data_IF_787206012922
#
_entry.id   IF_787206012922
#
_cell.length_a   1.000
_cell.length_b   1.000
_cell.length_c   1.000
_cell.angle_alpha   90.00
_cell.angle_beta   90.00
_cell.angle_gamma   90.00
#
_symmetry.space_group_name_H-M   'P 1'
#
loop_
_entity.id
_entity.type
_entity.pdbx_description
1 polymer ?
#
# COMPACT_ATOMS: atom_id res chain seq x y z
N UNK A 1 -15.57 34.81 3.84
CA UNK A 1 -15.31 33.35 3.83
C UNK A 1 -15.98 32.46 3.77
N UNK A 2 -15.74 31.50 2.42
CA UNK A 2 -15.82 29.81 2.69
C UNK A 2 -16.20 29.40 4.22
N UNK A 3 -17.15 29.02 4.21
CA UNK A 3 -17.42 28.25 5.91
C UNK A 3 -16.32 27.03 6.35
N UNK A 4 -15.84 26.97 7.26
CA UNK A 4 -14.80 25.91 7.62
C UNK A 4 -15.34 24.30 6.84
N UNK A 5 -16.48 23.89 6.99
CA UNK A 5 -17.25 22.28 6.53
C UNK A 5 -17.16 22.90 5.05
N UNK A 6 -17.51 23.95 4.61
CA UNK A 6 -17.10 23.93 2.96
C UNK A 6 -15.63 24.03 2.49
N UNK A 7 -14.87 24.30 2.85
CA UNK A 7 -13.36 24.09 3.05
C UNK A 7 -12.65 23.06 2.95
N UNK A 8 -13.47 22.11 4.14
CA UNK A 8 -12.93 20.68 4.00
C UNK A 8 -13.83 19.73 3.07
N UNK A 9 -14.88 19.56 3.09
CA UNK A 9 -15.19 19.06 1.67
C UNK A 9 -14.89 19.31 0.34
N UNK A 10 -14.76 20.60 -0.33
CA UNK A 10 -13.67 21.09 -1.22
C UNK A 10 -12.40 19.74 -1.52
N UNK A 11 -11.97 20.12 -0.06
CA UNK A 11 -10.22 19.24 0.19
C UNK A 11 -10.90 17.72 -0.30
N UNK A 12 -11.26 17.15 0.41
CA UNK A 12 -11.88 16.01 0.21
C UNK A 12 -12.38 15.38 -1.09
N UNK A 13 -12.78 16.33 -2.01
CA UNK A 13 -13.07 15.98 -3.32
C UNK A 13 -12.21 16.09 -4.43
N UNK A 14 -11.07 16.57 -4.29
CA UNK A 14 -10.27 16.81 -5.04
C UNK A 14 -9.22 15.18 -4.96
N UNK A 15 -8.66 15.06 -6.01
CA UNK A 15 -8.04 14.09 -6.99
C UNK A 15 -6.53 14.90 -7.43
N UNK A 16 -6.76 15.92 -8.00
CA UNK A 16 -5.01 16.33 -8.52
C UNK A 16 -4.03 17.09 -7.67
N UNK A 17 -2.81 16.90 -7.44
CA UNK A 17 -1.87 17.45 -7.20
C UNK A 17 -2.06 19.46 -6.71
N UNK A 18 -2.03 19.77 -8.16
CA UNK A 18 -2.49 21.09 -8.07
C UNK A 18 -3.70 21.77 -7.24
N UNK A 19 -5.05 20.79 -7.58
CA UNK A 19 -6.06 21.22 -6.91
C UNK A 19 -5.86 21.04 -5.47
N UNK A 20 -5.14 19.91 -5.07
CA UNK A 20 -5.27 19.70 -3.40
C UNK A 20 -4.24 21.07 -2.85
N UNK A 21 -3.12 20.64 -3.53
CA UNK A 21 -2.35 22.14 -2.67
C UNK A 21 -3.03 23.65 -2.92
N UNK A 22 -3.95 23.84 -3.82
CA UNK A 22 -4.59 25.23 -3.97
C UNK A 22 -5.73 24.77 -2.84
N UNK A 23 -6.56 24.11 -2.67
CA UNK A 23 -7.25 23.67 -1.76
C UNK A 23 -6.91 23.80 -0.28
N UNK A 24 -5.66 23.37 -0.36
CA UNK A 24 -5.20 23.51 1.17
C UNK A 24 -4.84 24.75 1.82
N UNK A 25 -4.25 25.88 0.76
CA UNK A 25 -4.09 26.95 0.67
C UNK A 25 -5.05 27.64 1.40
N UNK A 26 -6.10 27.67 0.63
CA UNK A 26 -7.12 28.36 1.25
C UNK A 26 -7.55 27.82 2.26
N UNK A 27 -7.30 26.81 2.97
CA UNK A 27 -7.47 25.97 4.41
C UNK A 27 -6.55 26.99 5.31
N UNK A 28 -5.54 27.37 4.63
CA UNK A 28 -4.23 27.94 5.86
C UNK A 28 -5.13 29.48 6.28
N UNK A 29 -5.93 30.32 5.38
CA UNK A 29 -6.62 31.10 5.74
C UNK A 29 -7.60 31.19 7.52
N UNK A 30 -7.92 30.21 7.62
CA UNK A 30 -9.19 29.71 8.63
C UNK A 30 -9.06 28.68 9.40
N UNK A 31 -8.00 27.33 9.02
CA UNK A 31 -7.52 26.29 9.81
C UNK A 31 -6.37 26.65 10.91
N UNK A 32 -6.71 26.08 11.84
CA UNK A 32 -5.19 26.62 12.80
C UNK A 32 -4.22 25.43 12.87
N UNK A 33 -2.75 25.04 13.13
CA UNK A 33 -2.11 23.78 12.66
C UNK A 33 -2.38 22.43 13.04
N UNK A 34 -3.05 22.24 13.91
CA UNK A 34 -3.66 21.24 14.43
C UNK A 34 -4.57 20.55 12.86
N UNK A 35 -5.38 21.09 13.32
CA UNK A 35 -6.48 21.14 11.69
C UNK A 35 -5.58 21.03 10.74
N UNK A 36 -4.77 21.98 9.82
CA UNK A 36 -3.86 22.04 9.41
C UNK A 36 -2.76 20.60 8.99
N UNK A 37 -2.67 19.97 10.07
CA UNK A 37 -1.91 19.33 9.89
C UNK A 37 -2.29 17.70 10.26
N UNK A 38 -4.13 17.73 9.95
CA UNK A 38 -4.37 16.81 10.11
C UNK A 38 -4.74 16.56 8.33
N UNK A 39 -4.96 17.39 7.82
CA UNK A 39 -5.39 17.33 6.19
C UNK A 39 -3.49 17.25 5.77
N UNK A 40 -2.52 17.15 5.96
CA UNK A 40 -1.64 17.21 5.79
C UNK A 40 -0.94 16.20 5.45
N UNK A 41 -1.61 14.92 5.66
CA UNK A 41 -0.94 13.58 5.15
C UNK A 41 -1.88 13.25 4.01
N UNK A 42 -2.57 13.91 3.36
CA UNK A 42 -3.80 13.61 1.96
C UNK A 42 -2.56 14.86 0.98
N UNK A 43 -2.01 15.69 1.43
CA UNK A 43 -1.04 16.32 0.26
C UNK A 43 -0.05 15.25 0.24
N UNK A 44 0.40 15.06 1.05
CA UNK A 44 1.41 14.01 1.00
C UNK A 44 1.62 13.07 0.38
N UNK A 45 0.14 12.53 0.50
CA UNK A 45 -0.06 11.52 -0.42
C UNK A 45 -0.58 11.46 -1.96
N UNK A 46 -0.85 12.75 -2.48
CA UNK A 46 -0.93 13.06 -3.81
C UNK A 46 0.61 13.25 -3.98
N UNK A 47 1.46 14.09 -3.54
CA UNK A 47 2.41 14.38 -3.91
C UNK A 47 3.69 13.42 -4.05
N UNK A 48 3.71 11.96 -3.68
CA UNK A 48 3.96 10.97 -3.12
C UNK A 48 3.47 9.85 -4.35
N UNK A 49 2.26 9.71 -5.04
CA UNK A 49 1.76 9.52 -6.07
C UNK A 49 2.14 10.13 -7.27
N UNK A 50 2.41 11.02 -7.54
CA UNK A 50 3.21 11.70 -8.63
C UNK A 50 4.44 11.56 -8.52
N UNK A 51 5.25 11.25 -7.35
CA UNK A 51 6.58 10.94 -7.41
C UNK A 51 7.37 12.31 -7.22
N UNK A 52 6.70 13.48 -6.85
CA UNK A 52 6.70 14.87 -6.66
C UNK A 52 8.24 15.19 -5.86
N UNK A 53 8.77 16.75 -5.67
CA UNK A 53 9.98 16.83 -4.81
C UNK A 53 9.72 16.15 -3.46
N UNK A 54 10.43 15.01 -2.76
CA UNK A 54 10.86 14.29 -2.04
C UNK A 54 10.86 14.73 -0.35
N UNK A 55 11.32 16.22 -0.97
CA UNK A 55 11.55 17.23 0.67
C UNK A 55 10.07 17.66 1.15
N UNK A 56 9.52 18.30 0.27
CA UNK A 56 7.61 18.66 -0.04
C UNK A 56 7.06 17.80 0.58
N UNK A 57 7.18 16.20 0.14
CA UNK A 57 6.53 15.20 0.84
C UNK A 57 6.57 15.39 2.18
N UNK A 58 8.45 14.59 2.43
CA UNK A 58 8.55 14.69 4.15
C UNK A 58 7.85 15.90 4.82
N UNK A 59 8.13 17.14 4.33
CA UNK A 59 7.19 18.52 5.03
C UNK A 59 5.49 18.09 5.32
N UNK A 60 4.84 17.91 4.44
CA UNK A 60 3.74 17.59 4.77
C UNK A 60 3.71 16.20 5.47
N UNK A 61 4.50 15.03 5.34
CA UNK A 61 4.38 14.06 5.90
C UNK A 61 4.37 14.16 7.71
N UNK A 62 5.73 15.07 8.32
CA UNK A 62 6.29 14.91 9.21
C UNK A 62 5.33 16.28 9.89
N UNK A 63 4.61 16.93 9.05
CA UNK A 63 3.27 17.69 9.76
C UNK A 63 1.98 16.95 9.65
N UNK A 64 1.60 16.08 9.43
CA UNK A 64 0.85 15.08 9.99
C UNK A 64 1.17 14.51 11.16
N UNK A 65 2.22 13.52 11.40
CA UNK A 65 2.33 12.65 12.18
C UNK A 65 2.71 13.07 13.35
N UNK A 66 3.12 14.10 13.56
CA UNK A 66 3.12 15.25 14.86
C UNK A 66 1.65 15.23 15.61
N UNK A 67 0.55 15.92 14.49
CA UNK A 67 -0.79 15.95 14.99
C UNK A 67 -1.00 14.45 15.42
N UNK A 68 -0.94 13.70 14.94
CA UNK A 68 -1.40 11.89 15.24
C UNK A 68 -0.81 11.27 16.16
N UNK A 69 0.65 11.78 16.35
CA UNK A 69 1.48 11.19 17.44
C UNK A 69 0.99 11.49 19.08
N UNK A 70 0.42 13.21 18.75
CA UNK A 70 -0.51 14.05 19.98
C UNK A 70 -1.54 12.93 20.38
N UNK A 71 -2.26 12.66 19.68
CA UNK A 71 -3.71 12.28 20.09
C UNK A 71 -3.84 10.91 20.26
N UNK A 72 -3.64 10.42 21.39
CA UNK A 72 -4.00 9.22 21.70
C UNK A 72 -5.56 8.45 20.86
N UNK A 73 -6.63 9.20 20.52
CA UNK A 73 -7.72 8.35 19.71
C UNK A 73 -7.38 8.04 18.63
N UNK A 74 -6.35 8.69 18.01
CA UNK A 74 -5.96 8.51 16.70
C UNK A 74 -4.92 7.21 15.62
N UNK A 75 -4.66 6.80 17.09
CA UNK A 75 -4.12 5.40 16.71
C UNK A 75 -4.55 4.57 15.72
N UNK A 76 -5.27 4.59 15.07
CA UNK A 76 -5.43 3.66 13.80
C UNK A 76 -4.88 3.16 12.57
N UNK A 77 -5.35 3.69 11.28
CA UNK A 77 -5.10 3.61 10.18
C UNK A 77 -3.98 4.59 9.66
N UNK A 78 -4.10 5.91 9.83
CA UNK A 78 -3.39 7.31 9.33
C UNK A 78 -2.31 7.31 9.62
N UNK A 79 -1.45 6.67 10.74
CA UNK A 79 -0.27 6.33 11.48
C UNK A 79 0.63 5.66 10.37
N UNK A 80 0.12 4.50 9.95
CA UNK A 80 0.64 3.60 9.39
C UNK A 80 1.10 3.97 7.35
N UNK A 81 -0.31 5.03 6.96
CA UNK A 81 -0.18 5.44 5.73
C UNK A 81 0.90 6.54 6.09
N UNK A 82 1.21 7.80 6.92
CA UNK A 82 1.96 8.77 6.81
C UNK A 82 3.65 7.94 7.31
N UNK A 83 3.50 6.83 7.99
CA UNK A 83 4.78 6.10 8.32
C UNK A 83 5.39 5.35 6.54
N UNK A 84 4.12 4.96 5.80
CA UNK A 84 4.56 4.28 4.44
C UNK A 84 5.20 5.62 3.65
N UNK A 85 4.83 6.38 3.64
CA UNK A 85 4.95 7.76 2.76
C UNK A 85 6.12 8.10 3.27
N UNK A 86 7.21 8.82 4.54
CA UNK A 86 7.72 8.71 5.06
C UNK A 86 9.19 7.46 4.67
N UNK A 87 8.77 6.03 4.85
CA UNK A 87 9.65 5.39 4.53
C UNK A 87 9.77 5.36 3.07
N UNK A 88 8.67 5.09 2.17
CA UNK A 88 9.15 5.43 0.70
C UNK A 88 10.09 6.52 -0.07
N UNK A 89 9.35 7.84 0.63
CA UNK A 89 10.24 9.11 0.10
C UNK A 89 11.64 9.02 0.52
N UNK A 90 11.87 8.32 1.88
CA UNK A 90 13.35 7.88 2.26
C UNK A 90 13.74 7.37 1.37
N UNK A 91 13.14 5.59 1.31
CA UNK A 91 14.23 4.78 0.06
C UNK A 91 14.26 5.88 -1.13
N UNK A 92 13.60 6.35 -1.84
CA UNK A 92 13.58 7.18 -2.88
C UNK A 92 14.89 8.00 -2.77
N UNK A 93 15.17 8.67 -1.93
CA UNK A 93 16.31 9.34 -1.06
C UNK A 93 17.46 8.62 -1.11
N UNK A 94 17.50 7.28 -1.12
CA UNK A 94 18.57 6.23 -0.72
C UNK A 94 18.77 6.54 1.20
N UNK A 95 18.27 6.66 1.57
CA UNK A 95 18.26 7.21 2.93
C UNK A 95 17.53 5.85 3.97
N UNK A 96 18.10 4.66 3.68
CA UNK A 96 17.51 3.08 3.77
C UNK A 96 17.24 3.22 5.20
N UNK A 97 18.28 3.83 6.22
CA UNK A 97 18.49 3.61 7.41
C UNK A 97 17.03 4.28 7.63
N UNK A 98 16.89 5.64 7.66
CA UNK A 98 15.33 6.13 7.97
C UNK A 98 14.62 5.46 7.56
N UNK A 99 14.45 4.85 5.80
CA UNK A 99 13.71 4.33 5.26
C UNK A 99 12.99 3.39 6.47
N UNK A 100 13.80 2.15 6.48
CA UNK A 100 13.37 1.02 7.81
C UNK A 100 12.62 1.55 8.97
N UNK A 101 13.12 2.32 9.88
CA UNK A 101 12.74 2.55 11.07
C UNK A 101 10.82 3.27 10.66
N UNK A 102 11.02 3.55 9.67
CA UNK A 102 9.19 4.39 9.33
C UNK A 102 8.91 3.01 8.91
N UNK A 103 9.32 2.30 8.14
CA UNK A 103 8.53 1.02 7.50
C UNK A 103 8.42 0.50 8.56
N UNK A 104 9.30 0.01 9.19
CA UNK A 104 8.97 -1.05 10.47
C UNK A 104 7.85 -0.05 11.86
N UNK A 105 8.13 1.03 11.84
CA UNK A 105 6.82 1.22 12.65
C UNK A 105 5.68 0.96 12.14
N UNK A 106 5.13 1.14 10.48
CA UNK A 106 4.05 1.04 10.15
C UNK A 106 3.69 -0.46 9.65
N UNK A 107 4.89 -1.32 9.79
CA UNK A 107 4.28 -2.64 9.74
C UNK A 107 3.71 -2.67 11.37
N UNK A 108 4.59 -2.25 12.76
CA UNK A 108 3.78 -2.65 13.90
C UNK A 108 2.38 -1.95 13.93
N UNK A 109 2.08 -0.97 13.31
CA UNK A 109 0.70 -0.35 14.00
C UNK A 109 -0.13 -1.55 12.67
N UNK A 110 0.07 -1.64 11.18
CA UNK A 110 -0.59 -2.26 10.75
C UNK A 110 -0.83 -4.14 11.64
N UNK A 111 -0.11 -4.62 11.61
CA UNK A 111 0.08 -5.88 12.70
C UNK A 111 -1.21 -6.16 13.59
N UNK A 112 -1.64 -4.85 13.91
CA UNK A 112 -2.80 -5.10 14.98
C UNK A 112 -4.23 -4.84 14.47
N UNK A 113 -4.23 -5.00 12.88
CA UNK A 113 -5.19 -4.55 12.15
C UNK A 113 -5.88 -6.25 11.84
N UNK A 114 -7.10 -7.31 11.76
CA UNK A 114 -7.24 -8.04 10.99
C UNK A 114 -7.23 -8.13 9.45
N UNK A 115 -6.67 -8.50 8.57
CA UNK A 115 -7.21 -8.55 7.44
C UNK A 115 -8.79 -7.94 6.83
N UNK A 116 -10.24 -8.41 7.80
CA UNK A 116 -11.03 -7.71 7.78
C UNK A 116 -11.18 -6.15 7.66
N UNK A 117 -10.28 -5.93 9.16
CA UNK A 117 -10.91 -4.56 9.50
C UNK A 117 -10.11 -2.69 8.50
N UNK A 118 -8.95 -4.14 7.83
CA UNK A 118 -8.30 -2.95 6.71
C UNK A 118 -9.46 -3.10 5.27
N UNK A 119 -10.35 -3.22 5.26
CA UNK A 119 -11.25 -3.25 4.09
C UNK A 119 -12.05 -1.92 4.11
N UNK A 120 -11.12 -0.95 4.32
CA UNK A 120 -11.50 0.43 3.75
C UNK A 120 -10.96 0.44 2.40
N UNK A 121 -11.34 1.04 1.48
CA UNK A 121 -10.43 0.98 0.09
C UNK A 121 -8.99 1.58 0.33
N UNK A 122 -8.45 2.71 1.25
CA UNK A 122 -7.17 2.89 1.77
C UNK A 122 -5.99 2.22 2.43
N UNK A 123 -6.87 1.31 3.49
CA UNK A 123 -5.84 0.82 4.07
C UNK A 123 -5.75 -0.41 3.68
N UNK A 124 -6.28 -1.26 3.67
CA UNK A 124 -5.98 -3.07 3.20
C UNK A 124 -4.72 -2.33 1.73
N UNK A 125 -4.81 -1.62 1.30
CA UNK A 125 -3.83 -1.09 0.33
C UNK A 125 -2.56 -0.52 0.66
N UNK A 126 -2.71 -0.25 1.91
CA UNK A 126 -1.28 0.19 2.87
C UNK A 126 -0.18 -1.02 3.14
N UNK A 127 -0.36 -1.60 3.41
CA UNK A 127 -0.08 -3.25 3.80
C UNK A 127 0.96 -3.56 2.92
N UNK A 128 0.27 -3.73 1.79
CA UNK A 128 1.37 -4.32 0.40
C UNK A 128 2.27 -3.38 -0.15
N UNK A 129 1.76 -2.04 -0.31
CA UNK A 129 2.97 -1.15 -0.80
C UNK A 129 4.44 -1.06 0.37
N UNK A 130 3.75 -1.01 1.97
CA UNK A 130 4.98 -1.19 2.95
C UNK A 130 5.95 -2.39 2.97
N UNK A 131 5.36 -3.41 2.88
CA UNK A 131 6.46 -4.88 2.40
C UNK A 131 6.60 -4.85 1.20
N UNK A 132 6.19 -3.79 0.14
CA UNK A 132 7.09 -4.13 -0.82
C UNK A 132 8.33 -3.16 -0.65
N UNK A 133 7.94 -1.79 -0.13
CA UNK A 133 9.03 -1.10 -0.01
C UNK A 133 10.16 -1.48 1.20
N UNK A 134 9.69 -2.53 1.73
CA UNK A 134 10.93 -3.32 2.81
C UNK A 134 11.63 -4.13 2.13
N UNK A 135 10.78 -4.86 1.14
CA UNK A 135 11.88 -5.87 0.48
C UNK A 135 13.04 -4.96 -0.51
N UNK A 136 12.39 -3.60 -1.45
CA UNK A 136 13.68 -2.74 -2.15
C UNK A 136 14.88 -2.19 -0.89
N UNK A 137 13.98 -1.88 -0.03
CA UNK A 137 15.26 -1.47 0.99
C UNK A 137 16.42 -2.48 1.47
N UNK A 138 15.49 -3.80 2.12
CA UNK A 138 16.62 -4.91 2.41
C UNK A 138 17.19 -4.85 1.38
N UNK A 139 16.92 -5.41 -0.39
CA UNK A 139 17.72 -5.86 -1.56
C UNK A 139 19.02 -5.16 -1.79
N UNK A 140 18.09 -3.82 -1.60
CA UNK A 140 19.78 -2.55 -1.83
C UNK A 140 20.62 -2.79 -0.27
N UNK A 141 20.17 -2.83 0.68
CA UNK A 141 21.28 -3.17 1.83
C UNK A 141 22.03 -4.25 1.64
N UNK A 142 21.77 -5.40 0.70
CA UNK A 142 22.11 -6.72 0.64
C UNK A 142 21.96 -7.85 1.35
N UNK A 143 21.06 -7.61 2.28
CA UNK A 143 20.39 -8.46 3.14
C UNK A 143 18.92 -9.15 2.54
N UNK A 144 19.35 -10.01 1.39
CA UNK A 144 18.91 -11.42 0.59
C UNK A 144 17.46 -11.75 0.93
N UNK A 145 18.16 -12.46 2.22
CA UNK A 145 17.31 -13.60 3.66
C UNK A 145 15.95 -12.86 3.40
N UNK A 146 16.42 -11.81 4.18
CA UNK A 146 15.01 -10.66 4.79
C UNK A 146 13.96 -10.39 3.55
N UNK A 147 14.59 -10.32 2.78
CA UNK A 147 14.07 -9.81 1.50
C UNK A 147 12.92 -10.92 1.29
N UNK A 148 13.27 -12.12 0.82
CA UNK A 148 12.72 -12.70 0.70
C UNK A 148 11.88 -13.63 1.80
N UNK A 149 11.99 -13.31 2.55
CA UNK A 149 11.04 -13.31 3.71
C UNK A 149 9.74 -12.65 3.66
N UNK A 150 9.80 -11.26 3.34
CA UNK A 150 9.14 -10.27 3.19
C UNK A 150 8.60 -10.63 2.12
N UNK A 151 9.21 -10.96 0.98
CA UNK A 151 8.43 -11.36 -0.52
C UNK A 151 7.57 -12.28 -0.11
N UNK A 152 7.18 -13.24 0.60
CA UNK A 152 6.92 -14.44 0.88
C UNK A 152 5.25 -14.19 1.71
N UNK A 153 6.00 -13.48 2.98
CA UNK A 153 4.54 -12.74 2.87
C UNK A 153 3.68 -12.21 2.52
N UNK A 154 4.25 -11.36 1.59
CA UNK A 154 3.36 -10.66 0.72
C UNK A 154 2.11 -11.39 -0.53
N UNK A 155 3.34 -12.48 -1.10
CA UNK A 155 1.97 -13.43 -1.88
C UNK A 155 1.22 -14.33 -0.89
N UNK A 156 1.71 -14.54 0.23
CA UNK A 156 0.80 -15.38 0.78
C UNK A 156 -0.12 -14.37 1.27
N UNK A 157 -0.28 -12.98 1.83
CA UNK A 157 -1.25 -11.82 2.09
C UNK A 157 -2.37 -11.97 0.87
N UNK A 158 -1.69 -11.51 -0.38
CA UNK A 158 -2.19 -11.20 -1.74
C UNK A 158 -3.26 -12.77 -1.74
N UNK A 159 -2.47 -13.92 -1.87
CA UNK A 159 -3.10 -15.04 -1.72
C UNK A 159 -4.66 -15.31 -1.04
N UNK A 160 -4.24 -15.04 0.29
CA UNK A 160 -5.50 -14.69 1.13
C UNK A 160 -6.63 -13.78 0.61
N UNK A 161 -6.87 -12.34 0.51
CA UNK A 161 -7.53 -11.82 -0.50
C UNK A 161 -7.47 -12.20 -1.75
N UNK A 162 -7.11 -13.22 -2.51
CA UNK A 162 -7.45 -13.68 -3.52
C UNK A 162 -9.02 -14.71 -3.46
N UNK A 163 -8.55 -15.27 -2.24
CA UNK A 163 -9.58 -16.03 -2.12
C UNK A 163 -11.16 -15.44 -1.61
N UNK A 164 -11.38 -13.99 -1.12
CA UNK A 164 -12.55 -13.51 -1.25
C UNK A 164 -13.18 -12.44 -1.82
N UNK A 165 -11.48 -11.99 -3.09
CA UNK A 165 -12.01 -11.22 -4.07
C UNK A 165 -11.23 -11.89 -5.65
N UNK A 166 -11.88 -12.66 -6.20
CA UNK A 166 -11.43 -13.09 -7.31
C UNK A 166 -11.03 -12.11 -8.50
N UNK A 167 -11.57 -10.73 -8.18
CA UNK A 167 -10.59 -9.50 -9.29
C UNK A 167 -9.24 -9.59 -8.99
N UNK A 168 -8.69 -9.80 -7.71
CA UNK A 168 -7.15 -9.44 -7.02
C UNK A 168 -6.43 -11.01 -7.77
N UNK A 169 -6.66 -11.55 -8.95
CA UNK A 169 -6.31 -12.90 -9.53
C UNK A 169 -4.97 -12.16 -10.12
N UNK A 170 -5.09 -11.40 -10.85
CA UNK A 170 -4.06 -10.29 -11.64
C UNK A 170 -2.98 -10.28 -10.72
N UNK A 171 -3.19 -9.63 -9.62
CA UNK A 171 -2.32 -9.28 -8.86
C UNK A 171 -1.69 -9.94 -7.77
N UNK A 172 -2.05 -11.15 -7.72
CA UNK A 172 -1.76 -12.01 -7.27
C UNK A 172 -0.80 -12.72 -8.28
N UNK A 173 -0.69 -12.97 -9.40
CA UNK A 173 -0.12 -13.09 -10.79
C UNK A 173 1.58 -12.45 -10.99
N UNK A 174 1.15 -11.07 -10.64
CA UNK A 174 2.08 -10.32 -10.29
C UNK A 174 2.96 -10.30 -9.59
N UNK A 175 2.32 -10.23 -7.91
CA UNK A 175 3.48 -10.97 -7.37
C UNK A 175 4.06 -11.82 -6.97
N UNK A 176 3.56 -13.27 -7.70
CA UNK A 176 4.28 -14.52 -7.80
C UNK A 176 5.64 -14.12 -8.81
N UNK A 177 5.11 -13.67 -9.90
CA UNK A 177 6.31 -12.99 -10.47
C UNK A 177 7.70 -12.56 -10.27
N UNK A 178 6.97 -11.96 -9.55
CA UNK A 178 7.95 -10.55 -8.64
C UNK A 178 8.98 -11.21 -7.74
N UNK A 179 8.17 -12.25 -6.94
CA UNK A 179 8.87 -13.16 -6.59
C UNK A 179 9.70 -14.26 -6.90
N UNK A 180 9.61 -14.89 -8.03
CA UNK A 180 9.97 -15.87 -8.80
C UNK A 180 11.55 -14.83 -9.28
N UNK A 181 11.01 -14.06 -9.70
CA UNK A 181 12.53 -13.03 -10.39
C UNK A 181 13.56 -12.44 -9.32
N UNK A 182 12.67 -12.75 -7.83
CA UNK A 182 14.10 -12.31 -7.15
C UNK A 182 14.69 -13.76 -6.67
N UNK A 183 13.75 -14.54 -6.44
CA UNK A 183 14.83 -16.24 -6.64
C UNK A 183 15.62 -16.86 -7.52
N UNK A 184 15.57 -16.32 -8.93
CA UNK A 184 16.48 -16.40 -9.93
C UNK A 184 17.39 -15.58 -9.69
N UNK A 185 17.32 -14.11 -9.37
CA UNK A 185 18.38 -12.88 -8.91
C UNK A 185 19.66 -13.81 -7.94
N UNK A 186 18.74 -14.34 -7.04
CA UNK A 186 19.72 -15.11 -5.92
C UNK A 186 20.31 -16.41 -6.55
N UNK A 187 19.95 -17.09 -7.75
CA UNK A 187 20.54 -18.55 -8.24
C UNK A 187 19.75 -19.23 -7.05
N UNK A 188 18.49 -19.44 -6.44
CA UNK A 188 18.03 -20.20 -5.76
C UNK A 188 16.75 -20.76 -7.01
N UNK A 189 16.82 -21.80 -8.06
CA UNK A 189 16.15 -22.07 -8.92
C UNK A 189 15.21 -23.20 -8.66
N UNK A 190 15.73 -23.31 -7.42
CA UNK A 190 14.53 -24.37 -7.14
C UNK A 190 13.25 -24.12 -6.68
N UNK A 191 13.54 -22.86 -5.84
CA UNK A 191 12.43 -22.11 -4.96
C UNK A 191 11.71 -21.01 -6.30
N UNK A 192 12.64 -20.61 -7.15
CA UNK A 192 11.64 -19.96 -8.51
C UNK A 192 10.72 -20.94 -9.11
N UNK A 193 11.31 -22.29 -9.58
CA UNK A 193 10.42 -23.23 -10.50
C UNK A 193 9.06 -23.95 -9.49
N UNK A 194 9.58 -23.41 -8.05
CA UNK A 194 8.34 -24.40 -7.38
C UNK A 194 7.16 -23.04 -7.42
N UNK A 195 7.49 -21.55 -7.00
CA UNK A 195 6.45 -20.79 -6.97
C UNK A 195 5.78 -20.86 -8.13
N UNK A 196 6.72 -20.69 -9.45
CA UNK A 196 5.91 -20.65 -11.20
C UNK A 196 5.04 -21.83 -11.21
N UNK A 197 5.69 -23.16 -10.69
CA UNK A 197 4.77 -24.83 -11.21
C UNK A 197 3.08 -23.98 -10.35
N UNK A 198 3.36 -23.60 -8.83
CA UNK A 198 2.50 -23.56 -7.95
C UNK A 198 1.12 -22.11 -8.52
N UNK A 199 1.96 -21.76 -8.63
CA UNK A 199 0.88 -20.61 -9.70
C UNK A 199 0.22 -20.71 -10.93
N UNK A 200 1.24 -21.62 -11.68
CA UNK A 200 0.04 -22.60 -13.01
C UNK A 200 -0.68 -23.78 -12.55
N UNK A 201 -0.52 -23.99 -11.57
CA UNK A 201 -1.36 -24.98 -11.01
C UNK A 201 -2.83 -24.14 -10.22
N UNK A 202 -2.74 -23.41 -10.07
CA UNK A 202 -3.75 -22.46 -9.50
C UNK A 202 -4.14 -21.68 -10.55
N UNK A 203 -4.14 -21.52 -11.54
CA UNK A 203 -4.53 -20.82 -12.60
C UNK A 203 -5.23 -22.30 -13.80
N UNK A 204 -4.54 -23.01 -14.08
CA UNK A 204 -5.17 -24.55 -14.15
C UNK A 204 -6.76 -24.85 -13.35
N UNK A 205 -6.07 -25.07 -12.32
CA UNK A 205 -7.35 -25.21 -11.23
C UNK A 205 -8.61 -24.35 -11.34
N UNK A 206 -8.37 -22.47 -11.64
CA UNK A 206 -9.13 -22.18 -12.01
C UNK A 206 -10.34 -22.28 -12.87
N UNK A 207 -9.21 -22.00 -14.34
CA UNK A 207 -9.48 -22.84 -15.74
C UNK A 207 -10.71 -23.71 -15.76
N UNK A 208 -10.39 -25.13 -15.13
CA UNK A 208 -11.28 -25.85 -14.70
C UNK A 208 -12.68 -25.94 -14.41
N UNK A 209 -12.34 -24.98 -13.12
CA UNK A 209 -13.54 -24.79 -12.26
C UNK A 209 -14.62 -23.89 -13.34
N UNK A 210 -14.30 -23.03 -14.21
CA UNK A 210 -14.68 -21.75 -15.19
C UNK A 210 -15.81 -22.73 -16.20
N UNK A 211 -14.80 -23.49 -17.01
CA UNK A 211 -15.02 -24.66 -18.01
C UNK A 211 -16.48 -25.07 -17.16
N UNK A 212 -16.55 -25.90 -16.21
CA UNK A 212 -17.54 -26.57 -15.18
C UNK A 212 -18.79 -25.67 -15.45
N UNK A 213 -18.53 -24.54 -15.16
CA UNK A 213 -19.51 -23.69 -14.44
C UNK A 213 -20.12 -23.17 -15.56
N UNK A 214 -19.65 -22.98 -17.08
CA UNK A 214 -20.44 -23.02 -18.47
C UNK A 214 -20.84 -23.85 -18.54
N UNK A 215 -20.44 -25.16 -18.83
CA UNK A 215 -21.24 -26.22 -19.20
C UNK A 215 -22.36 -26.47 -18.28
N UNK A 216 -22.47 -26.21 -16.92
CA UNK A 216 -24.01 -26.54 -16.01
C UNK A 216 -25.01 -25.32 -16.30
N UNK A 217 -24.61 -24.14 -16.49
CA UNK A 217 -25.19 -23.13 -16.91
C UNK A 217 -25.45 -23.16 -18.37
N UNK A 218 -24.59 -23.68 -19.30
CA UNK A 218 -25.46 -23.85 -20.56
C UNK A 218 -25.88 -24.99 -20.62
N UNK A 219 -26.29 -25.91 -19.91
CA UNK A 219 -27.23 -27.09 -20.00
C UNK A 219 -28.51 -26.53 -19.31
N UNK A 220 -29.00 -25.67 -18.31
CA UNK A 220 -29.69 -25.22 -17.92
C UNK A 220 -30.78 -24.32 -19.01
N UNK A 221 -29.94 -23.89 -20.10
CA UNK A 221 -30.91 -22.75 -21.09
C UNK A 221 -30.86 -23.28 -22.61
N UNK A 222 -30.85 -24.89 -22.28
CA UNK A 222 -30.88 -25.42 -23.33
C UNK A 222 -32.04 -26.87 -22.84
N UNK A 223 -33.10 -26.64 -22.00
CA UNK A 223 -34.19 -27.32 -22.16
C UNK A 223 -35.78 -26.30 -22.72
#
# INVERSE_FOLDING_TARGET
MKEKSELEKAFESVETVEEIIKAFQEMESGFDEKELGMHSWRVAAHLEMEEEDPEKILSFANRALKVFEEDDQLSSPLIAIVLYIMGSTNCRLKRFASSLDYLNRASRVLDRYQPNDLCGKDFGRTLIPVQWVLVKVESELGRTEEALELLRKCVEFKGEMLEKDSSLSRQVGLANQDLAQSYVANLDFEEACHIVWEHWRYIRSTWSRIQWRLRVLGGFLGS
#
